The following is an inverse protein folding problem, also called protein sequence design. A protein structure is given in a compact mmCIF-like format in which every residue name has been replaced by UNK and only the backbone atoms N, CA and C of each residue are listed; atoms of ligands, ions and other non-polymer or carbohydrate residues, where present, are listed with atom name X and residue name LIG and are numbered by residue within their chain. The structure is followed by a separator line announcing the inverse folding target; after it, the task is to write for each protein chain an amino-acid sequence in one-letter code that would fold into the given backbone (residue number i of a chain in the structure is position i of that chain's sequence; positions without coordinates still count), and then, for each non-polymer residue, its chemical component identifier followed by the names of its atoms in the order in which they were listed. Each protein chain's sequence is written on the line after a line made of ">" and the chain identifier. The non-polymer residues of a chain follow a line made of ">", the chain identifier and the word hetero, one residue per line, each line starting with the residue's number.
data_IF_816649046351
#
_entry.id   IF_816649046351
#
_cell.length_a   1.000
_cell.length_b   1.000
_cell.length_c   1.000
_cell.angle_alpha   90.00
_cell.angle_beta   90.00
_cell.angle_gamma   90.00
#
_symmetry.space_group_name_H-M   'P 1'
#
loop_
_entity.id
_entity.type
_entity.pdbx_description
1 polymer ?
#
# COMPACT_ATOMS: atom_id res chain seq x y z
N UNK A 1 46.26 -49.15 -41.61
CA UNK A 1 46.25 -48.72 -40.36
C UNK A 1 45.13 -47.74 -40.44
N UNK A 2 44.18 -47.66 -40.06
CA UNK A 2 43.22 -46.09 -40.19
C UNK A 2 42.78 -46.15 -38.91
N UNK A 3 43.21 -44.68 -38.19
CA UNK A 3 42.87 -44.30 -37.00
C UNK A 3 41.95 -43.87 -36.98
N UNK A 4 40.30 -43.98 -37.00
CA UNK A 4 39.08 -43.67 -36.22
C UNK A 4 39.32 -42.30 -35.24
N UNK A 5 39.24 -41.50 -35.26
CA UNK A 5 39.09 -40.30 -34.42
C UNK A 5 37.79 -40.22 -34.09
N UNK A 6 37.61 -40.41 -32.41
CA UNK A 6 36.21 -40.03 -32.16
C UNK A 6 36.02 -38.85 -31.64
N UNK A 7 34.99 -37.93 -32.41
CA UNK A 7 34.55 -36.71 -31.70
C UNK A 7 33.87 -36.81 -30.62
N UNK A 8 33.86 -36.59 -29.66
CA UNK A 8 33.02 -36.30 -28.43
C UNK A 8 32.29 -34.91 -28.41
N UNK A 9 30.78 -34.91 -28.92
CA UNK A 9 30.08 -33.39 -29.05
C UNK A 9 29.48 -33.27 -27.31
N UNK A 10 30.33 -32.04 -26.96
CA UNK A 10 29.69 -31.54 -25.41
C UNK A 10 28.83 -30.84 -25.71
N UNK A 11 27.71 -30.92 -25.30
CA UNK A 11 26.51 -30.25 -25.12
C UNK A 11 26.25 -29.51 -23.99
N UNK A 12 26.75 -28.23 -24.43
CA UNK A 12 26.25 -27.21 -23.00
C UNK A 12 24.70 -27.19 -22.97
N UNK A 13 24.23 -27.75 -21.82
CA UNK A 13 23.00 -27.30 -21.59
C UNK A 13 22.85 -25.73 -20.95
N UNK A 14 22.45 -24.61 -21.62
CA UNK A 14 22.36 -23.24 -21.19
C UNK A 14 20.61 -23.51 -20.55
N UNK A 15 21.09 -23.62 -19.23
CA UNK A 15 20.01 -23.20 -18.32
C UNK A 15 19.27 -21.88 -18.40
N UNK A 16 18.45 -21.62 -19.31
CA UNK A 16 17.54 -20.13 -19.01
C UNK A 16 17.37 -19.85 -17.53
N UNK A 17 17.47 -19.08 -17.15
CA UNK A 17 16.94 -18.53 -15.41
C UNK A 17 15.88 -17.86 -16.40
N UNK A 18 14.87 -17.99 -15.72
CA UNK A 18 13.64 -17.44 -16.03
C UNK A 18 13.59 -16.37 -14.73
N UNK A 19 14.05 -15.48 -15.42
CA UNK A 19 13.82 -13.97 -14.36
C UNK A 19 12.09 -14.08 -13.88
N UNK A 20 11.44 -14.58 -12.65
CA UNK A 20 9.96 -14.72 -12.77
C UNK A 20 9.83 -12.90 -13.47
N UNK A 21 8.62 -12.90 -14.46
CA UNK A 21 8.27 -11.78 -14.52
C UNK A 21 7.90 -10.65 -13.61
N UNK A 22 8.43 -9.45 -13.16
CA UNK A 22 8.19 -8.58 -12.43
C UNK A 22 6.71 -7.66 -13.29
N UNK A 23 5.37 -7.73 -12.64
CA UNK A 23 4.34 -6.70 -13.22
C UNK A 23 4.45 -5.54 -12.22
N UNK A 24 4.16 -4.22 -12.91
CA UNK A 24 4.03 -3.01 -12.59
C UNK A 24 2.82 -2.68 -12.96
N UNK A 25 2.18 -1.70 -12.21
CA UNK A 25 0.60 -1.03 -12.90
C UNK A 25 0.71 0.30 -11.67
N UNK A 26 0.45 1.12 -12.63
CA UNK A 26 -0.02 2.78 -11.86
C UNK A 26 -1.48 2.65 -11.87
N UNK A 27 -1.86 2.87 -10.39
CA UNK A 27 -3.45 3.29 -10.88
C UNK A 27 -3.79 4.31 -10.62
N UNK A 28 -4.43 5.30 -11.66
CA UNK A 28 -4.90 6.45 -11.69
C UNK A 28 -6.42 7.04 -10.71
N UNK A 29 -5.81 7.23 -9.29
CA UNK A 29 -6.98 7.52 -8.67
C UNK A 29 -8.36 8.15 -8.61
N UNK A 30 -7.90 9.40 -9.51
CA UNK A 30 -8.56 10.20 -10.14
C UNK A 30 -8.94 9.77 -11.21
N UNK A 31 -9.32 9.05 -11.56
CA UNK A 31 -9.99 8.48 -13.13
C UNK A 31 -11.00 7.89 -13.56
N UNK A 32 -12.25 8.79 -12.14
CA UNK A 32 -13.62 8.62 -11.61
C UNK A 32 -14.35 10.17 -12.27
N UNK A 33 -15.70 9.73 -12.08
CA UNK A 33 -16.22 11.22 -11.61
C UNK A 33 -16.26 11.92 -10.25
N UNK A 34 -16.34 13.18 -9.80
CA UNK A 34 -16.43 13.58 -8.90
C UNK A 34 -17.37 12.95 -7.87
N UNK A 35 -17.07 12.64 -6.32
CA UNK A 35 -18.43 11.80 -5.49
C UNK A 35 -17.99 10.37 -5.82
N UNK A 36 -18.07 9.92 -7.68
CA UNK A 36 -17.84 8.25 -6.87
C UNK A 36 -16.48 7.64 -6.46
N UNK A 37 -16.40 6.30 -6.65
CA UNK A 37 -14.98 5.65 -6.28
C UNK A 37 -14.62 5.40 -7.56
N UNK A 38 -13.07 5.14 -7.85
CA UNK A 38 -12.96 4.55 -8.98
C UNK A 38 -12.83 3.16 -9.07
N UNK A 39 -12.88 2.49 -10.31
CA UNK A 39 -13.33 1.32 -11.06
C UNK A 39 -12.04 0.14 -10.18
N UNK A 40 -12.34 -0.70 -9.47
CA UNK A 40 -11.97 -1.98 -9.19
C UNK A 40 -11.67 -1.27 -7.54
N UNK A 41 -12.10 -0.72 -7.28
CA UNK A 41 -12.27 -0.38 -5.18
C UNK A 41 -13.04 -0.44 -4.89
N UNK A 42 -13.04 -0.86 -3.51
CA UNK A 42 -14.47 -1.22 -2.95
C UNK A 42 -14.36 -0.30 -1.23
N UNK A 43 -15.22 -0.43 -0.61
CA UNK A 43 -15.06 0.43 0.84
C UNK A 43 -15.08 -0.63 1.89
N UNK A 44 -14.60 -0.71 2.72
CA UNK A 44 -14.45 -1.17 3.84
C UNK A 44 -14.25 -0.82 5.38
N UNK A 45 -13.96 -0.67 6.57
CA UNK A 45 -13.69 -0.61 7.91
C UNK A 45 -13.95 -1.22 8.96
N UNK A 46 -12.57 -1.22 9.15
CA UNK A 46 -12.36 -2.10 10.83
C UNK A 46 -12.70 -1.11 11.93
N UNK A 47 -13.09 -2.02 12.71
CA UNK A 47 -13.58 -1.26 13.83
C UNK A 47 -15.09 -0.68 13.81
N UNK A 48 -15.04 0.34 14.54
CA UNK A 48 -16.85 0.58 14.99
C UNK A 48 -16.37 2.20 13.92
N UNK A 49 -17.78 3.09 14.09
CA UNK A 49 -18.57 4.52 13.91
C UNK A 49 -18.83 4.31 12.67
N UNK A 50 -18.48 5.54 11.92
CA UNK A 50 -19.83 5.42 10.48
C UNK A 50 -18.83 4.67 9.68
N UNK A 51 -19.81 4.27 8.41
CA UNK A 51 -19.30 4.06 7.20
C UNK A 51 -17.73 4.47 6.28
N UNK A 52 -17.14 4.16 5.88
CA UNK A 52 -16.10 4.76 5.36
C UNK A 52 -16.41 5.47 3.93
N UNK A 53 -16.13 6.75 3.88
CA UNK A 53 -16.36 8.01 2.58
C UNK A 53 -15.22 8.35 1.65
N UNK A 54 -14.97 7.26 0.95
CA UNK A 54 -14.51 7.52 -0.38
C UNK A 54 -14.72 7.51 -1.71
N UNK A 55 -14.22 8.87 -1.72
CA UNK A 55 -15.12 9.82 -3.40
C UNK A 55 -13.25 10.48 -4.23
N UNK A 56 -13.71 10.06 -5.35
CA UNK A 56 -12.99 11.53 -6.30
C UNK A 56 -13.44 13.14 -6.18
N UNK A 57 -12.41 13.75 -5.55
CA UNK A 57 -12.73 15.03 -5.31
C UNK A 57 -11.33 15.60 -6.41
N UNK A 58 -12.05 16.72 -6.52
CA UNK A 58 -11.08 18.10 -6.88
C UNK A 58 -10.24 18.54 -6.46
N UNK A 59 -8.91 18.20 -7.36
CA UNK A 59 -7.49 19.18 -6.74
C UNK A 59 -7.14 19.33 -7.73
N UNK A 60 -6.93 20.77 -8.29
CA UNK A 60 -6.11 21.26 -8.99
C UNK A 60 -4.41 21.40 -8.86
N UNK A 61 -4.07 21.11 -7.96
CA UNK A 61 -2.58 20.59 -7.31
C UNK A 61 -2.13 19.35 -8.12
N UNK A 62 -2.71 18.54 -8.39
CA UNK A 62 -2.17 17.52 -8.85
C UNK A 62 -2.70 17.26 -10.50
N UNK A 63 -1.84 17.21 -11.75
CA UNK A 63 -1.78 16.62 -13.52
C UNK A 63 -3.32 16.42 -13.94
N UNK A 64 -3.67 15.43 -12.89
CA UNK A 64 -5.17 14.64 -12.66
C UNK A 64 -6.23 15.91 -13.26
N UNK A 65 -5.83 17.02 -12.16
CA UNK A 65 -6.68 17.63 -11.48
C UNK A 65 -7.79 16.86 -10.69
N UNK A 66 -7.73 15.73 -10.13
CA UNK A 66 -8.70 15.12 -9.66
C UNK A 66 -7.69 13.91 -8.40
N UNK A 67 -8.04 13.69 -7.40
CA UNK A 67 -7.49 12.57 -6.23
C UNK A 67 -8.79 11.47 -5.52
N UNK A 68 -8.24 10.04 -5.28
CA UNK A 68 -9.23 9.41 -4.41
C UNK A 68 -9.13 10.35 -3.12
N UNK A 69 -10.14 10.22 -2.03
CA UNK A 69 -10.28 11.12 -1.00
C UNK A 69 -10.81 10.06 -0.14
N UNK A 70 -10.55 9.86 1.49
CA UNK A 70 -11.40 10.23 2.01
C UNK A 70 -11.98 11.34 3.13
N UNK A 71 -13.14 11.33 3.00
CA UNK A 71 -14.02 12.46 3.58
C UNK A 71 -14.83 12.62 4.82
N UNK A 72 -14.72 11.15 4.88
CA UNK A 72 -15.22 11.31 6.56
C UNK A 72 -14.93 11.78 7.59
N UNK A 73 -15.24 13.08 8.44
CA UNK A 73 -14.80 13.20 10.11
C UNK A 73 -15.43 12.72 11.29
N UNK A 74 -15.75 11.37 11.22
CA UNK A 74 -16.08 10.51 12.01
C UNK A 74 -14.97 10.52 13.39
N UNK A 75 -15.12 10.82 14.68
CA UNK A 75 -14.10 11.38 15.52
C UNK A 75 -14.05 9.73 15.95
N UNK A 76 -14.53 9.02 16.00
CA UNK A 76 -14.23 7.22 16.56
C UNK A 76 -13.17 6.76 15.99
N UNK A 77 -12.50 6.75 17.49
CA UNK A 77 -10.73 6.76 17.43
C UNK A 77 -10.65 5.33 17.19
N UNK A 78 -11.44 4.03 17.10
CA UNK A 78 -11.25 2.55 16.52
C UNK A 78 -11.72 2.35 15.49
N UNK A 79 -11.54 3.42 14.48
CA UNK A 79 -12.35 3.79 13.10
C UNK A 79 -11.07 3.57 11.73
N UNK A 80 -11.03 2.71 11.17
CA UNK A 80 -10.18 2.67 10.14
C UNK A 80 -11.20 2.11 8.54
N UNK A 81 -11.04 3.27 8.00
CA UNK A 81 -11.57 3.25 6.76
C UNK A 81 -10.64 2.66 5.90
N UNK A 82 -11.33 1.89 4.63
CA UNK A 82 -10.32 1.32 3.92
C UNK A 82 -10.80 1.13 2.65
N UNK A 83 -10.19 1.87 1.38
CA UNK A 83 -9.96 1.69 0.19
C UNK A 83 -9.50 0.56 -0.55
N UNK A 84 -10.06 -0.40 -0.87
CA UNK A 84 -9.39 -1.58 -1.21
C UNK A 84 -9.43 -1.60 -2.58
N UNK A 85 -8.33 -2.66 -2.98
CA UNK A 85 -8.26 -2.17 -4.69
C UNK A 85 -8.17 -3.91 -5.53
N UNK A 86 -9.59 -4.21 -6.06
CA UNK A 86 -9.33 -5.73 -6.24
C UNK A 86 -8.63 -6.34 -6.96
N UNK A 87 -8.18 -5.61 -7.96
CA UNK A 87 -7.54 -5.68 -9.53
C UNK A 87 -6.05 -6.45 -8.95
N UNK A 88 -6.01 -6.67 -7.79
CA UNK A 88 -4.41 -7.52 -7.43
C UNK A 88 -4.46 -8.45 -6.23
N UNK A 89 -3.99 -9.27 -6.44
CA UNK A 89 -4.22 -10.19 -4.97
C UNK A 89 -2.84 -10.49 -5.29
N UNK A 90 -1.38 -10.33 -4.21
CA UNK A 90 -0.27 -11.00 -3.85
C UNK A 90 0.33 -10.81 -2.76
N UNK A 91 1.43 -11.87 -2.58
CA UNK A 91 1.59 -12.08 -1.09
C UNK A 91 3.19 -11.31 -1.22
N UNK A 92 4.14 -11.13 -2.42
CA UNK A 92 5.47 -10.05 -2.42
C UNK A 92 5.05 -9.47 -3.42
N UNK A 93 5.07 -8.42 -2.70
CA UNK A 93 4.58 -6.75 -3.42
C UNK A 93 5.22 -5.52 -2.60
N UNK A 94 5.83 -4.13 -4.10
CA UNK A 94 5.87 -3.26 -3.52
C UNK A 94 4.92 -2.61 -3.53
N UNK A 95 4.33 -1.44 -2.67
CA UNK A 95 3.22 -0.97 -3.15
C UNK A 95 3.36 0.70 -2.92
N UNK A 96 3.59 1.65 -3.41
CA UNK A 96 3.80 3.31 -3.79
C UNK A 96 2.99 4.10 -3.61
N UNK A 97 2.16 5.01 -2.98
CA UNK A 97 1.43 5.97 -2.70
C UNK A 97 1.77 7.28 -2.90
N UNK A 98 0.88 8.26 -4.02
CA UNK A 98 1.42 9.98 -2.94
C UNK A 98 0.38 10.38 -1.97
N UNK A 99 0.33 10.69 -1.09
CA UNK A 99 -0.95 11.01 -0.37
C UNK A 99 -0.42 12.50 0.27
N UNK A 100 -1.77 12.96 0.51
CA UNK A 100 -1.70 14.60 1.27
C UNK A 100 -2.74 14.46 2.86
N UNK A 101 -2.31 14.47 3.97
CA UNK A 101 -2.89 14.76 4.80
C UNK A 101 -3.64 15.92 5.27
N UNK A 102 -4.90 16.02 4.88
CA UNK A 102 -5.72 17.53 4.82
C UNK A 102 -6.20 17.92 6.28
N UNK A 103 -6.94 16.62 6.87
CA UNK A 103 -7.69 17.18 8.11
C UNK A 103 -7.58 15.77 8.90
N UNK A 104 -8.07 16.32 9.93
CA UNK A 104 -8.85 15.64 11.26
C UNK A 104 -7.59 16.06 12.60
N UNK A 105 -8.91 15.91 13.40
CA UNK A 105 -8.58 16.30 14.89
C UNK A 105 -8.20 15.27 15.89
N UNK A 106 -8.58 14.43 15.75
CA UNK A 106 -8.22 12.71 16.48
C UNK A 106 -7.09 12.15 15.91
N UNK A 107 -7.09 12.09 14.67
CA UNK A 107 -6.29 11.53 13.83
C UNK A 107 -5.80 12.36 12.55
N UNK A 108 -4.69 12.54 11.88
CA UNK A 108 -4.17 12.86 10.67
C UNK A 108 -3.32 11.89 9.44
N UNK A 109 -3.93 11.02 9.28
CA UNK A 109 -3.11 9.87 8.47
C UNK A 109 -3.46 9.54 7.52
N UNK A 110 -2.84 8.91 6.58
CA UNK A 110 -3.03 8.17 5.45
C UNK A 110 -1.91 7.11 5.28
N UNK A 111 -2.26 5.55 4.49
CA UNK A 111 -1.47 4.64 5.01
C UNK A 111 -1.98 3.84 3.71
N UNK A 112 -0.92 2.78 3.75
CA UNK A 112 -0.95 1.61 2.35
C UNK A 112 -1.52 0.22 3.35
N UNK A 113 -2.43 -0.68 2.79
CA UNK A 113 -2.56 -2.14 3.69
C UNK A 113 -2.07 -2.84 2.56
N UNK A 114 -1.60 -4.23 2.81
CA UNK A 114 -0.64 -5.15 2.16
C UNK A 114 -1.05 -6.17 2.52
N UNK A 115 -1.21 -7.69 1.75
CA UNK A 115 -2.00 -9.23 2.28
C UNK A 115 -3.10 -8.59 2.77
N UNK A 116 -4.17 -7.97 2.53
CA UNK A 116 -5.12 -7.74 3.22
C UNK A 116 -6.12 -8.70 2.82
N UNK A 117 -6.91 -9.39 3.20
CA UNK A 117 -7.47 -10.82 3.56
C UNK A 117 -9.34 -10.29 3.57
N UNK A 118 -9.05 -9.65 4.40
CA UNK A 118 -10.44 -8.88 5.14
C UNK A 118 -10.55 -7.67 5.49
N UNK A 119 -11.54 -7.14 6.54
CA UNK A 119 -11.33 -5.82 7.02
C UNK A 119 -11.16 -5.63 8.33
N UNK A 120 -10.33 -7.04 8.97
CA UNK A 120 -9.87 -6.93 9.80
C UNK A 120 -8.64 -8.02 10.06
N UNK A 121 -8.08 -7.92 8.81
CA UNK A 121 -6.68 -9.19 8.79
C UNK A 121 -6.08 -8.31 8.07
N UNK A 122 -4.78 -7.71 7.84
CA UNK A 122 -3.92 -7.26 7.03
C UNK A 122 -2.63 -6.30 7.79
N UNK A 123 -1.92 -6.04 7.18
CA UNK A 123 -0.53 -5.38 7.53
C UNK A 123 -0.93 -3.64 6.66
N UNK A 124 -0.45 -3.13 7.55
CA UNK A 124 -0.61 -1.34 7.51
C UNK A 124 0.55 -0.41 7.72
N UNK A 125 0.94 -0.02 6.62
CA UNK A 125 2.12 0.98 7.00
C UNK A 125 1.16 2.80 7.10
N UNK A 126 1.59 3.24 8.12
CA UNK A 126 0.81 4.81 8.15
C UNK A 126 1.80 5.96 8.37
N UNK A 127 1.79 6.79 7.78
CA UNK A 127 2.19 8.49 8.01
C UNK A 127 1.01 9.15 8.48
N UNK A 128 1.28 9.80 10.09
CA UNK A 128 0.69 10.76 10.83
C UNK A 128 1.48 11.85 11.08
N UNK A 129 0.48 12.90 10.24
CA UNK A 129 0.67 14.14 10.29
C UNK A 129 0.63 15.06 11.93
N UNK A 130 -0.37 14.50 12.87
CA UNK A 130 -0.42 14.89 14.55
C UNK A 130 0.75 14.40 15.30
N UNK A 131 1.13 13.11 14.40
CA UNK A 131 2.13 12.65 15.69
C UNK A 131 3.83 12.38 15.39
N UNK A 132 3.68 13.02 13.86
CA UNK A 132 5.18 12.92 13.16
C UNK A 132 5.66 11.67 13.10
N UNK A 133 4.96 10.64 12.58
CA UNK A 133 5.90 9.78 12.94
C UNK A 133 5.09 8.66 11.56
N UNK A 134 6.02 7.70 11.27
CA UNK A 134 5.59 6.47 9.99
C UNK A 134 5.75 5.34 10.84
N UNK A 135 4.62 4.79 11.20
CA UNK A 135 4.22 3.53 11.83
C UNK A 135 4.04 1.87 10.89
N UNK A 136 4.76 0.86 11.02
CA UNK A 136 4.22 -0.07 10.87
C UNK A 136 3.42 -1.18 11.79
N UNK A 137 2.57 -1.47 11.56
CA UNK A 137 1.47 -2.70 12.05
C UNK A 137 0.51 -3.48 11.59
N UNK A 138 0.37 -4.47 12.11
CA UNK A 138 -0.72 -5.53 11.73
C UNK A 138 -2.20 -5.33 12.67
N UNK A 139 -3.01 -5.51 11.73
CA UNK A 139 -4.23 -5.89 11.75
C UNK A 139 -4.90 -7.13 11.92
N UNK A 140 -4.93 -7.73 13.11
CA UNK A 140 -5.38 -9.06 13.06
C UNK A 140 -6.40 -9.43 14.10
N UNK A 141 -7.84 -9.93 13.49
CA UNK A 141 -9.52 -9.97 13.79
C UNK A 141 -9.87 -9.01 14.39
N UNK A 142 -9.18 -7.84 13.80
CA UNK A 142 -9.97 -6.23 13.82
C UNK A 142 -8.72 -5.43 14.91
N UNK A 143 -7.82 -6.08 15.61
CA UNK A 143 -7.23 -5.70 16.69
C UNK A 143 -5.72 -5.24 16.19
N UNK A 144 -5.42 -4.23 16.38
CA UNK A 144 -3.78 -3.68 15.59
C UNK A 144 -2.93 -3.61 17.03
N UNK A 145 -2.15 -3.86 15.93
CA UNK A 145 -0.74 -3.75 16.85
C UNK A 145 0.63 -3.14 15.87
N UNK A 146 1.42 -2.28 16.83
CA UNK A 146 2.31 -1.89 16.46
C UNK A 146 3.76 -2.90 15.69
N UNK A 147 4.49 -3.12 15.07
CA UNK A 147 5.65 -4.33 14.56
C UNK A 147 6.94 -3.52 14.89
N UNK A 148 7.28 -2.00 14.01
CA UNK A 148 7.76 -1.06 14.20
C UNK A 148 7.65 0.35 14.12
N UNK A 149 8.41 1.38 14.11
CA UNK A 149 7.92 2.78 13.61
C UNK A 149 9.11 3.88 13.89
N UNK A 150 9.21 4.60 13.44
CA UNK A 150 10.36 5.95 13.70
C UNK A 150 9.24 7.06 13.42
N UNK A 151 9.90 8.26 14.64
CA UNK A 151 9.92 8.93 14.45
C UNK A 151 10.11 10.38 13.20
N UNK A 152 9.32 10.92 12.20
CA UNK A 152 9.84 11.70 11.27
C UNK A 152 8.78 12.96 11.01
N UNK A 153 9.05 14.33 10.39
CA UNK A 153 8.36 15.41 9.99
C UNK A 153 7.33 14.77 9.10
N UNK A 154 5.77 14.72 9.38
CA UNK A 154 5.09 14.16 8.38
C UNK A 154 4.40 15.81 8.14
N UNK A 155 4.37 16.77 7.60
CA UNK A 155 3.87 17.83 7.25
C UNK A 155 2.55 17.75 6.79
N UNK A 156 1.68 18.15 7.41
CA UNK A 156 0.15 18.47 7.13
C UNK A 156 -0.10 19.21 5.92
N UNK A 157 -1.04 18.90 4.90
CA UNK A 157 -1.63 19.48 3.85
C UNK A 157 -0.30 19.96 2.64
N UNK A 158 0.32 18.70 2.68
CA UNK A 158 1.25 18.65 1.71
C UNK A 158 1.62 17.11 1.18
N UNK A 159 1.97 17.27 -0.09
CA UNK A 159 2.21 15.70 -0.81
C UNK A 159 3.37 15.10 -0.46
N UNK A 160 3.35 13.82 0.28
CA UNK A 160 4.11 13.03 0.43
C UNK A 160 4.33 11.47 -0.14
N UNK A 161 5.60 10.73 -0.43
CA UNK A 161 4.78 9.69 -1.25
C UNK A 161 5.52 8.42 0.16
N UNK A 162 4.48 7.71 0.12
CA UNK A 162 4.66 6.91 1.28
C UNK A 162 5.07 5.31 0.30
N UNK A 163 5.92 4.17 0.90
CA UNK A 163 5.81 3.06 0.20
C UNK A 163 5.79 2.19 1.39
N UNK A 164 6.11 0.62 1.02
CA UNK A 164 5.53 -0.30 1.62
C UNK A 164 6.34 -1.64 0.44
N UNK A 165 7.56 -2.63 0.65
CA UNK A 165 7.99 -3.58 -0.20
C UNK A 165 7.44 -5.01 1.18
N UNK A 166 6.99 -5.61 0.56
CA UNK A 166 6.41 -6.86 1.64
C UNK A 166 7.38 -8.09 0.32
N UNK A 167 8.69 -8.68 0.99
CA UNK A 167 8.90 -9.98 0.16
C UNK A 167 9.20 -10.79 1.22
N UNK A 168 8.38 -11.97 1.50
CA UNK A 168 8.41 -13.48 2.09
C UNK A 168 7.95 -12.72 3.30
N UNK A 169 8.89 -12.82 4.90
CA UNK A 169 8.20 -12.22 6.11
C UNK A 169 9.17 -10.86 6.22
N UNK A 170 9.60 -10.14 5.10
CA UNK A 170 10.32 -8.89 5.18
C UNK A 170 9.41 -7.93 4.94
N UNK A 171 9.88 -6.73 5.35
CA UNK A 171 9.07 -5.67 4.86
C UNK A 171 10.10 -4.18 5.13
N UNK A 172 9.97 -3.64 3.89
CA UNK A 172 11.40 -2.24 3.77
C UNK A 172 9.61 -1.57 3.83
N UNK A 173 10.49 -0.32 4.52
CA UNK A 173 9.41 1.47 4.57
C UNK A 173 10.05 2.12 4.33
N UNK A 174 9.36 2.91 3.28
CA UNK A 174 9.94 4.25 2.72
C UNK A 174 9.00 5.82 3.11
N UNK A 175 9.39 6.83 2.96
CA UNK A 175 8.96 7.67 3.35
C UNK A 175 9.86 8.87 2.29
N UNK A 176 9.03 9.86 1.38
CA UNK A 176 9.59 10.95 0.72
C UNK A 176 11.44 10.19 -0.12
N UNK A 177 11.43 9.27 -0.70
CA UNK A 177 12.65 8.55 -1.27
C UNK A 177 12.97 8.14 -0.69
N UNK A 178 13.01 8.09 0.92
CA UNK A 178 14.14 7.40 1.72
C UNK A 178 14.09 5.90 2.60
N UNK A 179 14.15 5.28 2.79
CA UNK A 179 13.94 3.94 3.70
C UNK A 179 13.96 4.43 4.60
N UNK A 180 13.14 4.47 4.93
CA UNK A 180 13.29 4.49 7.01
C UNK A 180 13.57 3.74 7.80
N UNK A 181 12.96 2.41 7.85
CA UNK A 181 13.30 1.31 7.93
C UNK A 181 12.68 -0.20 7.49
N UNK A 182 13.75 -1.55 7.87
CA UNK A 182 13.09 -2.54 7.69
C UNK A 182 12.46 -3.06 8.75
N UNK A 183 11.48 -4.65 8.59
CA UNK A 183 11.18 -4.55 9.55
C UNK A 183 10.59 -6.39 9.45
N UNK A 184 10.72 -7.13 10.39
CA UNK A 184 10.08 -8.85 10.02
C UNK A 184 8.98 -9.02 10.98
N UNK A 185 8.28 -9.49 10.05
CA UNK A 185 6.75 -10.49 10.75
C UNK A 185 6.34 -11.40 9.98
N UNK A 186 5.48 -12.56 10.70
CA UNK A 186 5.24 -13.67 10.23
C UNK A 186 3.41 -14.20 10.31
N UNK A 187 3.06 -12.64 10.86
CA UNK A 187 1.39 -12.90 11.10
C UNK A 187 0.65 -13.42 10.11
N UNK A 188 0.92 -12.12 8.78
CA UNK A 188 0.14 -13.18 7.50
C UNK A 188 1.01 -13.47 6.80
N UNK A 189 1.11 -15.31 6.29
CA UNK A 189 2.00 -15.61 5.33
C UNK A 189 1.64 -15.11 3.79
N UNK A 190 -0.01 -14.93 3.64
CA UNK A 190 -0.51 -15.74 2.38
C UNK A 190 -0.97 -14.49 1.47
N UNK A 191 -1.10 -14.60 0.38
CA UNK A 191 -1.32 -13.20 -0.53
C UNK A 191 -2.64 -12.74 -0.08
N UNK A 192 -2.76 -11.58 -0.36
CA UNK A 192 -4.18 -10.46 -0.16
C UNK A 192 -4.12 -9.58 -1.13
N UNK A 193 -5.16 -8.61 -0.52
CA UNK A 193 -5.33 -7.03 -1.27
C UNK A 193 -4.06 -6.59 -1.16
N UNK A 194 -3.98 -5.40 -1.71
CA UNK A 194 -3.68 -4.11 -1.51
C UNK A 194 -4.84 -3.11 -1.42
N UNK A 195 -4.75 -2.04 -0.42
CA UNK A 195 -5.63 -0.79 -0.43
C UNK A 195 -4.99 0.18 0.50
N UNK A 196 -6.01 1.46 0.14
CA UNK A 196 -5.70 2.92 1.23
C UNK A 196 -6.57 2.66 2.54
N UNK A 197 -5.84 3.24 3.57
CA UNK A 197 -6.26 3.25 4.77
C UNK A 197 -6.01 4.92 5.65
N UNK A 198 -6.88 4.91 6.59
CA UNK A 198 -7.30 6.29 7.09
C UNK A 198 -7.15 5.61 8.69
N UNK A 199 -7.44 6.79 9.29
CA UNK A 199 -7.69 6.50 11.06
C UNK A 199 -8.98 7.46 11.56
N UNK A 200 -9.86 7.04 11.99
CA UNK A 200 -10.76 8.03 12.95
C UNK A 200 -11.08 9.17 11.80
N UNK A 201 -11.37 10.64 11.96
CA UNK A 201 -11.27 12.21 11.12
C UNK A 201 -10.40 12.45 10.43
N UNK A 202 -9.53 11.49 9.99
CA UNK A 202 -8.74 11.84 8.71
C UNK A 202 -9.16 11.79 7.62
N UNK A 203 -9.11 13.35 7.09
CA UNK A 203 -9.50 13.60 5.91
C UNK A 203 -7.99 13.69 5.17
N UNK A 204 -7.90 12.32 3.87
CA UNK A 204 -6.53 12.54 3.51
C UNK A 204 -6.97 11.96 1.83
N UNK A 205 -6.17 12.72 0.92
CA UNK A 205 -5.98 12.49 -0.33
C UNK A 205 -4.78 11.72 -0.52
N UNK A 206 -5.21 10.79 -1.90
CA UNK A 206 -4.66 10.26 -2.38
C UNK A 206 -4.61 9.99 -3.96
N UNK A 207 -3.00 10.68 -4.52
CA UNK A 207 -3.06 10.93 -6.11
C UNK A 207 -3.31 9.55 -7.30
N UNK A 208 -1.77 8.70 -6.60
CA UNK A 208 -1.09 8.19 -7.64
C UNK A 208 -1.00 6.39 -6.29
N UNK A 209 -1.34 5.16 -7.23
CA UNK A 209 -0.75 4.37 -6.23
C UNK A 209 -0.16 3.23 -7.42
N UNK A 210 0.77 2.81 -7.20
CA UNK A 210 1.72 2.28 -7.82
C UNK A 210 1.88 0.91 -7.36
N UNK A 211 1.69 -0.58 -7.81
CA UNK A 211 1.71 -1.87 -7.81
C UNK A 211 2.42 -2.07 -8.38
N UNK A 212 3.69 -2.81 -7.71
CA UNK A 212 4.70 -4.18 -8.31
C UNK A 212 4.39 -5.21 -7.84
N UNK A 213 4.32 -6.35 -8.53
CA UNK A 213 4.34 -7.89 -7.69
C UNK A 213 5.92 -8.08 -8.17
N UNK A 214 6.12 -8.94 -7.33
CA UNK A 214 6.94 -10.51 -7.39
C UNK A 214 6.89 -12.07 -7.12
N UNK A 215 7.40 -12.45 -8.21
CA UNK A 215 6.78 -13.98 -8.52
C UNK A 215 7.28 -14.78 -7.07
#
# INVERSE_FOLDING_TARGET
>A
MERRGLLLAIASVVTADQAAAQQSSTIALGNAQPGQLPAGFRTERTGKGAPAAWSVVADPSVPSGKVLAQTSTDQTDYRFPLAIYDGITAKDVQVSVRFKAVGGRIDRAGGIAVRLTDADNYYVLRANALEDNVNFYHVARGSRRQISGVNVKVPSDQWHTLSLKAVGDQFTIGFNDRTLFTATDRTFSNAGKVGLWTKADSVTWFDSLTIRTFA
#
